data_IF_805497483468
#
_entry.id   IF_805497483468
#
_cell.length_a   1.000
_cell.length_b   1.000
_cell.length_c   1.000
_cell.angle_alpha   90.00
_cell.angle_beta   90.00
_cell.angle_gamma   90.00
#
_symmetry.space_group_name_H-M   'P 1'
#
loop_
_entity.id
_entity.type
_entity.pdbx_description
1 polymer ?
#
# COMPACT_ATOMS: atom_id res chain seq x y z
N UNK A 1 -14.19 -6.51 -7.52
CA UNK A 1 -13.52 -5.37 -7.77
C UNK A 1 -12.73 -5.40 -9.25
N UNK A 2 -12.49 -6.55 -9.92
CA UNK A 2 -11.98 -6.62 -11.16
C UNK A 2 -12.85 -6.32 -12.03
N UNK A 3 -14.29 -6.17 -12.00
CA UNK A 3 -15.18 -6.04 -12.65
C UNK A 3 -16.48 -4.83 -12.34
N UNK A 4 -15.45 -3.82 -11.79
CA UNK A 4 -16.35 -2.62 -11.57
C UNK A 4 -16.94 -2.06 -12.05
N UNK A 5 -17.74 -1.08 -12.11
CA UNK A 5 -18.51 -0.05 -13.22
C UNK A 5 -17.76 1.26 -12.51
N UNK A 6 -16.50 1.76 -12.99
CA UNK A 6 -15.94 3.00 -12.53
C UNK A 6 -16.45 4.40 -12.68
N UNK A 7 -18.02 4.32 -13.62
CA UNK A 7 -19.07 4.99 -13.96
C UNK A 7 -19.76 5.08 -12.36
N UNK A 8 -19.74 4.67 -11.65
CA UNK A 8 -20.65 4.40 -10.31
C UNK A 8 -19.69 5.11 -9.42
N UNK A 9 -19.79 6.55 -9.29
CA UNK A 9 -18.89 7.13 -7.89
C UNK A 9 -19.02 6.74 -6.74
N UNK A 10 -20.62 6.88 -6.50
CA UNK A 10 -20.67 6.22 -4.96
C UNK A 10 -19.73 4.82 -4.79
N UNK A 11 -20.21 3.48 -5.75
CA UNK A 11 -19.45 2.37 -5.21
C UNK A 11 -18.23 2.58 -5.43
N UNK A 12 -17.64 3.56 -6.47
CA UNK A 12 -16.17 3.60 -6.78
C UNK A 12 -15.53 4.31 -4.71
N UNK A 13 -16.47 5.03 -5.28
CA UNK A 13 -15.22 5.90 -3.70
C UNK A 13 -15.47 5.19 -2.09
N UNK A 14 -16.73 4.39 -2.14
CA UNK A 14 -17.43 3.89 -0.72
C UNK A 14 -16.74 2.46 -0.60
N UNK A 15 -16.67 1.63 -1.57
CA UNK A 15 -16.14 0.14 -1.89
C UNK A 15 -14.60 0.52 -2.00
N UNK A 16 -14.26 1.45 -2.45
CA UNK A 16 -12.61 1.21 -2.63
C UNK A 16 -11.94 1.89 -1.36
N UNK A 17 -12.86 3.19 -0.54
CA UNK A 17 -12.36 3.45 1.17
C UNK A 17 -12.84 1.69 2.11
N UNK A 18 -13.77 1.13 2.01
CA UNK A 18 -14.11 0.15 2.67
C UNK A 18 -12.70 -0.77 2.82
N UNK A 19 -12.50 -0.59 1.08
CA UNK A 19 -10.90 -1.92 0.93
C UNK A 19 -9.83 -1.37 1.92
N UNK A 20 -9.84 -0.25 1.01
CA UNK A 20 -8.66 0.32 1.75
C UNK A 20 -7.74 0.53 2.56
N UNK A 21 -9.20 0.88 4.07
CA UNK A 21 -9.44 1.09 5.19
C UNK A 21 -8.82 -0.58 5.79
N UNK A 22 -9.66 -1.68 5.05
CA UNK A 22 -9.45 -2.60 5.69
C UNK A 22 -8.14 -3.31 5.76
N UNK A 23 -7.87 -3.25 4.85
CA UNK A 23 -6.29 -3.64 4.15
C UNK A 23 -4.94 -2.85 5.42
N UNK A 24 -5.33 -1.33 5.36
CA UNK A 24 -4.02 -0.89 6.39
C UNK A 24 -3.93 -1.18 7.87
N UNK A 25 -5.44 -1.34 8.07
CA UNK A 25 -5.42 -1.95 9.41
C UNK A 25 -4.66 -3.24 9.51
N UNK A 26 -5.21 -4.15 8.52
CA UNK A 26 -4.68 -5.21 8.88
C UNK A 26 -3.19 -5.20 8.95
N UNK A 27 -2.70 -4.51 7.59
CA UNK A 27 -1.34 -4.00 7.12
C UNK A 27 -0.33 -3.32 8.66
N UNK A 28 -1.25 -3.39 9.80
CA UNK A 28 -0.75 -2.84 10.81
C UNK A 28 -0.95 -3.65 12.36
N UNK A 29 0.52 -3.06 12.80
CA UNK A 29 0.56 -4.06 14.06
C UNK A 29 1.32 -3.07 15.03
N UNK A 30 0.66 -3.33 16.68
CA UNK A 30 1.61 -2.30 17.78
C UNK A 30 2.87 -2.73 18.41
N UNK A 31 3.12 -4.19 17.49
CA UNK A 31 4.51 -5.30 17.81
C UNK A 31 5.18 -5.28 16.54
N UNK A 32 4.54 -4.19 15.22
CA UNK A 32 5.30 -4.02 14.05
C UNK A 32 6.40 -3.41 13.83
N UNK A 33 6.96 -3.19 12.74
CA UNK A 33 8.04 -2.76 12.09
C UNK A 33 9.38 -3.67 11.84
N UNK A 34 10.53 -3.48 11.84
CA UNK A 34 11.66 -4.37 11.73
C UNK A 34 11.28 -4.43 9.92
N UNK A 35 12.07 -5.86 9.58
CA UNK A 35 12.10 -6.02 8.34
C UNK A 35 11.28 -7.90 7.86
N UNK A 36 10.76 -7.42 6.53
CA UNK A 36 10.03 -8.56 6.35
C UNK A 36 10.95 -9.43 6.45
N UNK A 37 10.51 -11.40 6.08
CA UNK A 37 11.49 -12.00 6.18
C UNK A 37 10.72 -13.71 5.22
N UNK A 38 11.10 -14.57 5.10
CA UNK A 38 10.27 -15.24 4.25
C UNK A 38 10.32 -15.04 2.51
N UNK A 39 9.66 -14.95 1.99
CA UNK A 39 9.68 -14.91 0.52
C UNK A 39 9.10 -14.16 0.05
N UNK A 40 8.90 -13.21 1.04
CA UNK A 40 8.25 -11.89 0.58
C UNK A 40 9.60 -11.07 0.72
N UNK A 41 10.30 -11.25 2.02
CA UNK A 41 11.91 -10.19 1.78
C UNK A 41 12.90 -11.27 0.57
N UNK A 42 12.82 -12.15 0.42
CA UNK A 42 13.03 -12.69 -1.17
C UNK A 42 12.57 -12.06 -2.06
N UNK A 43 11.03 -11.62 -2.63
CA UNK A 43 10.76 -11.00 -3.49
C UNK A 43 11.27 -9.46 -3.36
N UNK A 44 11.29 -9.03 -2.24
CA UNK A 44 11.64 -7.44 -2.05
C UNK A 44 13.07 -7.57 -2.64
N UNK A 45 14.00 -8.50 -2.39
CA UNK A 45 15.37 -8.58 -2.29
C UNK A 45 15.48 -8.65 -4.12
N UNK A 46 14.73 -9.64 -4.68
CA UNK A 46 14.64 -9.79 -6.28
C UNK A 46 14.14 -8.31 -7.11
N UNK A 47 13.15 -7.94 -6.57
CA UNK A 47 12.35 -6.82 -7.69
C UNK A 47 12.92 -5.89 -7.21
N UNK A 48 13.20 -5.12 -6.33
CA UNK A 48 13.74 -3.83 -5.56
C UNK A 48 15.35 -3.67 -5.35
N UNK A 49 16.16 -5.27 -5.62
CA UNK A 49 17.71 -4.74 -5.18
C UNK A 49 17.75 -5.23 -3.62
N UNK A 50 17.00 -4.73 -2.79
CA UNK A 50 17.21 -5.02 -1.15
C UNK A 50 15.61 -3.72 -1.24
N UNK A 51 15.77 -4.43 0.41
CA UNK A 51 14.62 -3.83 1.45
C UNK A 51 14.58 -2.14 1.53
N UNK A 52 15.96 -1.88 1.51
CA UNK A 52 15.87 -0.18 1.60
C UNK A 52 15.64 0.85 0.39
N UNK A 53 15.69 -0.29 -0.87
CA UNK A 53 15.34 0.25 -2.21
C UNK A 53 14.12 0.33 -2.51
N UNK A 54 13.18 -0.60 -1.54
CA UNK A 54 11.56 -1.32 -1.48
C UNK A 54 11.21 0.00 -0.89
N UNK A 55 11.56 0.67 0.26
CA UNK A 55 10.94 1.23 1.20
C UNK A 55 11.43 2.81 0.72
N UNK A 56 12.63 3.62 -0.07
CA UNK A 56 12.28 4.46 -1.10
C UNK A 56 11.50 4.52 -2.02
N UNK A 57 11.11 3.31 -2.97
CA UNK A 57 10.53 3.30 -3.67
C UNK A 57 9.28 3.15 -3.18
N UNK A 58 8.53 2.83 -2.04
CA UNK A 58 7.26 3.03 -1.54
C UNK A 58 6.99 4.24 -0.83
N UNK A 59 8.04 5.12 -0.38
CA UNK A 59 7.70 6.13 0.27
C UNK A 59 7.97 7.82 -0.26
N UNK A 60 8.28 7.16 -1.91
CA UNK A 60 8.62 8.16 -2.95
C UNK A 60 6.91 8.06 -3.57
N UNK A 61 6.83 7.01 -3.44
CA UNK A 61 4.74 7.03 -4.09
C UNK A 61 3.78 7.40 -3.26
N UNK A 62 4.19 7.30 -2.00
CA UNK A 62 3.32 8.28 -0.45
C UNK A 62 3.61 9.48 -0.89
N UNK A 63 4.97 10.06 -1.14
CA UNK A 63 5.26 11.31 -0.97
C UNK A 63 4.32 12.37 -2.19
N UNK A 64 4.67 11.50 -3.40
CA UNK A 64 4.96 11.82 -4.42
C UNK A 64 3.09 12.59 -4.95
N UNK A 65 2.72 11.71 -3.97
CA UNK A 65 0.88 11.87 -4.71
C UNK A 65 0.16 12.73 -4.41
N UNK A 66 0.01 13.45 -5.20
CA UNK A 66 -0.30 14.83 -5.44
C UNK A 66 -1.92 14.94 -4.57
N UNK A 67 -2.45 15.74 -3.38
CA UNK A 67 -3.57 15.38 -2.90
C UNK A 67 -3.54 14.35 -2.13
N UNK A 68 -5.25 13.85 -1.93
CA UNK A 68 -5.34 12.63 -1.21
C UNK A 68 -5.49 11.63 -2.09
N UNK A 69 -4.93 10.42 -1.79
CA UNK A 69 -4.77 9.04 -2.13
C UNK A 69 -4.21 7.77 -1.31
N UNK A 70 -3.27 6.96 -1.90
CA UNK A 70 -2.80 5.85 -1.25
C UNK A 70 -1.15 5.38 -2.05
N UNK A 71 -0.45 4.72 -1.23
CA UNK A 71 1.07 4.09 -1.80
C UNK A 71 0.17 2.69 -1.33
N UNK A 72 0.68 2.11 -2.57
CA UNK A 72 0.51 0.08 -2.67
C UNK A 72 1.59 -0.68 -2.97
N UNK A 73 1.91 -1.25 -2.32
CA UNK A 73 2.84 -2.68 -2.82
C UNK A 73 1.49 -3.72 -3.13
N UNK A 74 1.97 -4.09 -4.22
CA UNK A 74 1.39 -5.34 -5.33
C UNK A 74 2.48 -6.24 -5.70
N UNK A 75 0.91 -7.38 -5.26
CA UNK A 75 1.53 -8.51 -5.95
C UNK A 75 1.09 -9.29 -7.33
N UNK A 76 2.04 -9.70 -8.17
CA UNK A 76 1.02 -9.93 -9.64
C UNK A 76 1.30 -11.29 -9.59
N UNK A 77 0.75 -12.15 -10.59
CA UNK A 77 0.47 -13.22 -10.93
C UNK A 77 1.92 -13.70 -11.21
N UNK A 78 2.51 -14.91 -9.85
CA UNK A 78 3.96 -15.31 -10.50
C UNK A 78 4.82 -14.72 -9.33
N UNK A 79 4.23 -13.76 -8.48
CA UNK A 79 4.98 -13.20 -7.75
C UNK A 79 5.86 -11.85 -7.44
N UNK A 80 5.63 -11.53 -8.27
CA UNK A 80 6.54 -10.42 -8.94
C UNK A 80 5.73 -8.90 -8.14
N UNK A 81 6.44 -8.27 -7.21
CA UNK A 81 5.92 -6.73 -6.34
C UNK A 81 6.25 -5.58 -7.89
N UNK A 82 5.52 -5.20 -7.17
CA UNK A 82 5.37 -3.50 -7.86
C UNK A 82 4.50 -2.87 -6.22
N UNK A 83 5.14 -1.22 -6.60
CA UNK A 83 5.17 -0.19 -6.12
C UNK A 83 4.41 0.66 -6.73
N UNK A 84 3.09 1.41 -6.66
CA UNK A 84 2.56 2.55 -7.25
C UNK A 84 1.61 3.20 -6.02
N UNK A 85 0.66 4.14 -6.41
CA UNK A 85 0.05 4.68 -5.86
C UNK A 85 -1.58 5.26 -6.67
N UNK A 86 -2.70 5.69 -5.86
CA UNK A 86 -3.61 5.97 -6.69
C UNK A 86 -4.20 7.05 -5.79
N UNK A 87 -5.30 7.86 -6.85
CA UNK A 87 -5.80 8.93 -6.47
C UNK A 87 -7.02 8.79 -5.44
N UNK A 88 -7.56 9.77 -4.49
CA UNK A 88 -8.85 9.00 -3.33
C UNK A 88 -8.69 8.12 -3.07
N UNK A 89 -9.81 7.16 -3.13
CA UNK A 89 -10.23 5.92 -2.70
C UNK A 89 -9.74 4.75 -4.06
N UNK A 90 -9.32 5.32 -5.01
CA UNK A 90 -9.28 4.16 -6.12
C UNK A 90 -8.27 3.01 -5.47
N UNK A 91 -8.28 1.83 -5.89
CA UNK A 91 -7.38 1.01 -5.67
C UNK A 91 -6.69 -0.10 -6.88
N UNK A 92 -5.23 -0.35 -6.58
CA UNK A 92 -5.14 -1.02 -7.85
C UNK A 92 -5.84 -2.50 -8.63
N UNK A 93 -7.20 -3.17 -7.51
CA UNK A 93 -8.38 -3.74 -7.94
C UNK A 93 -9.18 -3.35 -9.00
N UNK A 94 -9.05 -1.66 -9.50
CA UNK A 94 -10.02 -1.32 -9.94
C UNK A 94 -9.54 -1.09 -11.43
N UNK A 95 -10.25 -1.29 -12.39
CA UNK A 95 -10.02 -1.50 -13.93
C UNK A 95 -8.69 0.09 -14.22
N UNK A 96 -7.63 -0.19 -15.14
CA UNK A 96 -6.88 0.83 -15.41
C UNK A 96 -6.62 1.97 -14.26
N UNK A 97 -6.52 1.36 -12.73
CA UNK A 97 -5.88 2.29 -11.36
C UNK A 97 -4.39 1.49 -11.31
N UNK A 98 -3.62 2.30 -10.78
CA UNK A 98 -2.82 2.10 -10.40
C UNK A 98 -1.64 0.99 -11.40
N UNK A 99 -0.50 0.06 -10.66
CA UNK A 99 -0.05 -0.91 -11.38
C UNK A 99 -0.87 -2.11 -11.50
N UNK A 100 -2.18 -2.35 -11.15
CA UNK A 100 -2.91 -3.19 -10.72
C UNK A 100 -2.33 -4.23 -10.27
N UNK A 101 -2.21 -5.63 -10.18
CA UNK A 101 -1.86 -6.67 -9.09
C UNK A 101 -2.96 -7.12 -7.79
N UNK A 102 -2.95 -7.31 -6.87
CA UNK A 102 -3.46 -7.98 -5.47
C UNK A 102 -2.72 -6.82 -4.52
N UNK A 103 -2.91 -5.60 -4.24
CA UNK A 103 -2.75 -4.59 -3.32
C UNK A 103 -2.36 -5.83 -1.23
N UNK A 104 -0.89 -5.84 -1.07
CA UNK A 104 -0.69 -6.31 -0.28
C UNK A 104 -0.18 -5.58 1.32
N UNK A 105 0.20 -4.54 0.90
CA UNK A 105 0.36 -3.39 1.71
C UNK A 105 0.09 -2.33 1.35
N UNK A 106 -0.77 -0.97 2.03
CA UNK A 106 -1.58 -0.20 1.76
C UNK A 106 -1.01 1.30 2.99
N UNK A 107 -0.97 2.07 2.45
CA UNK A 107 -0.03 3.29 3.58
C UNK A 107 -1.27 4.44 2.82
N UNK A 108 -2.16 5.18 3.77
CA UNK A 108 -3.18 6.01 3.86
C UNK A 108 -2.58 7.26 3.24
N UNK A 109 -2.20 8.28 2.44
CA UNK A 109 -1.99 9.64 2.95
C UNK A 109 -2.97 10.72 2.50
N UNK A 110 -4.13 10.29 2.44
CA UNK A 110 -5.09 11.50 2.91
C UNK A 110 -4.50 12.53 4.30
N UNK A 111 -4.84 13.78 4.29
CA UNK A 111 -4.39 14.23 5.50
C UNK A 111 -4.64 13.97 6.60
N UNK A 112 -6.40 13.42 6.63
CA UNK A 112 -6.84 12.97 8.10
C UNK A 112 -6.44 11.84 8.56
N UNK A 113 -5.01 11.03 7.94
CA UNK A 113 -4.69 10.17 8.39
C UNK A 113 -3.41 10.32 9.51
N UNK A 114 -2.83 11.99 8.69
CA UNK A 114 -1.84 12.16 9.70
C UNK A 114 -1.92 13.52 10.59
N UNK A 115 -2.69 14.58 10.07
CA UNK A 115 -2.92 15.66 10.17
C UNK A 115 -2.71 16.14 11.63
N UNK A 116 -3.15 15.53 12.60
CA UNK A 116 -3.03 15.95 13.48
C UNK A 116 -1.88 15.38 14.96
N UNK A 117 -1.23 14.80 14.39
CA UNK A 117 0.33 14.64 14.62
C UNK A 117 1.45 14.78 14.18
N UNK A 118 1.22 14.62 12.47
CA UNK A 118 2.10 15.57 11.53
C UNK A 118 2.24 16.69 10.82
N UNK A 119 0.57 17.11 10.81
CA UNK A 119 0.76 18.60 10.30
C UNK A 119 0.69 18.37 8.54
N UNK A 120 1.44 18.90 7.96
CA UNK A 120 2.19 19.01 6.67
C UNK A 120 3.33 18.30 6.44
N UNK A 121 3.66 17.53 7.62
CA UNK A 121 5.19 16.42 7.47
C UNK A 121 4.58 14.98 6.94
N UNK A 122 3.93 15.26 5.96
CA UNK A 122 3.73 13.92 5.35
C UNK A 122 4.90 12.81 5.22
N UNK A 123 6.15 13.24 5.09
CA UNK A 123 7.54 12.77 5.12
C UNK A 123 7.62 11.73 6.57
N UNK A 124 7.72 13.05 7.62
CA UNK A 124 7.64 12.52 8.66
C UNK A 124 6.74 11.02 9.14
N UNK A 125 5.43 11.42 8.64
CA UNK A 125 4.18 10.64 8.78
C UNK A 125 4.92 9.12 8.23
N UNK A 126 5.55 9.01 6.80
CA UNK A 126 5.77 7.48 6.05
C UNK A 126 6.72 6.91 6.55
N UNK A 127 7.68 7.69 7.12
CA UNK A 127 8.86 7.07 7.90
C UNK A 127 8.12 6.50 9.15
N UNK A 128 7.31 7.50 10.13
CA UNK A 128 6.89 6.76 11.16
C UNK A 128 5.95 5.17 10.90
N UNK A 129 5.14 5.05 9.67
CA UNK A 129 4.76 4.26 9.01
C UNK A 129 5.40 2.68 8.98
N UNK A 130 6.69 2.75 8.60
CA UNK A 130 7.35 1.79 8.85
C UNK A 130 8.09 1.11 10.44
N UNK A 131 7.45 1.69 11.31
CA UNK A 131 7.73 1.22 12.71
C UNK A 131 6.59 0.41 12.93
N UNK A 132 5.57 0.39 12.35
CA UNK A 132 4.15 -0.18 12.59
C UNK A 132 3.83 -1.00 11.89
N UNK A 133 4.60 -1.36 10.40
CA UNK A 133 3.72 -2.33 9.78
C UNK A 133 3.65 -3.53 10.05
N UNK A 134 2.67 -4.69 9.69
CA UNK A 134 2.86 -5.86 10.11
C UNK A 134 3.12 -7.17 8.72
N UNK A 135 4.60 -7.14 9.08
CA UNK A 135 5.19 -7.99 8.29
C UNK A 135 4.94 -9.43 7.97
N UNK A 136 3.91 -10.03 8.99
CA UNK A 136 3.83 -11.17 9.11
C UNK A 136 2.28 -11.12 8.20
N UNK A 137 1.38 -9.87 8.79
CA UNK A 137 0.13 -10.55 7.26
C UNK A 137 0.71 -10.12 5.96
N UNK A 138 1.23 -8.79 5.66
CA UNK A 138 2.27 -9.12 4.23
C UNK A 138 2.63 -10.20 3.69
N UNK A 139 3.02 -10.53 4.61
CA UNK A 139 3.97 -12.28 4.35
C UNK A 139 2.37 -12.56 3.78
N UNK A 140 1.94 -13.36 4.51
CA UNK A 140 0.48 -13.90 4.54
C UNK A 140 -0.18 -13.56 3.06
N UNK A 141 -0.32 -12.43 2.82
CA UNK A 141 -1.25 -11.79 1.80
C UNK A 141 -0.43 -12.08 0.29
N UNK A 142 1.26 -11.94 0.59
CA UNK A 142 1.88 -12.35 -0.70
C UNK A 142 2.05 -13.47 -0.78
N UNK A 143 2.44 -14.86 -0.02
CA UNK A 143 2.03 -16.05 -0.22
C UNK A 143 0.71 -16.40 -0.78
N UNK A 144 -0.78 -16.05 -0.30
CA UNK A 144 -1.79 -16.25 -1.43
C UNK A 144 -2.23 -15.53 -2.80
N UNK A 145 -1.59 -14.95 -2.50
CA UNK A 145 -2.10 -14.00 -4.02
C UNK A 145 -0.61 -14.26 -5.31
N UNK A 146 0.76 -14.30 -4.90
CA UNK A 146 1.81 -14.74 -5.42
C UNK A 146 1.50 -15.54 -6.77
#
# INVERSE_FOLDING_TARGET
MLTMDMSNGALRNNGGGYFNHCLFWKGMSPDGGGHPSGSLAEAIDRDFGSFENFKNAFSNAAATQFGSGWAWLCVHDGGKLEVCSSANQDNPLMPGIGCGGTPILGLDVWEHAYYLNYQNRRPDYIEAFFNVINWGQVQTDYDVNK
#
